data_IF_174959955226
#
_entry.id   IF_174959955226
#
_cell.length_a   1.000
_cell.length_b   1.000
_cell.length_c   1.000
_cell.angle_alpha   90.00
_cell.angle_beta   90.00
_cell.angle_gamma   90.00
#
_symmetry.space_group_name_H-M   'P 1'
#
loop_
_entity.id
_entity.type
_entity.pdbx_description
1 polymer ?
#
# COMPACT_ATOMS: atom_id res chain seq x y z
N UNK A 1 13.87 -117.51 10.80
CA UNK A 1 14.78 -116.70 9.97
C UNK A 1 14.16 -115.77 9.68
N UNK A 2 12.74 -115.82 9.10
CA UNK A 2 11.99 -114.70 7.92
C UNK A 2 11.83 -113.07 9.51
N UNK A 3 11.77 -113.56 10.69
CA UNK A 3 11.36 -112.30 11.17
C UNK A 3 12.60 -111.28 11.84
N UNK A 4 14.02 -112.18 12.09
CA UNK A 4 15.25 -111.55 12.05
C UNK A 4 15.34 -110.50 10.95
N UNK A 5 14.97 -110.46 9.83
CA UNK A 5 15.18 -109.82 8.32
C UNK A 5 14.79 -108.56 8.82
N UNK A 6 13.00 -109.03 8.97
CA UNK A 6 12.25 -107.54 8.51
C UNK A 6 12.55 -106.77 9.92
N UNK A 7 12.92 -106.95 11.10
CA UNK A 7 12.67 -105.79 12.20
C UNK A 7 14.01 -104.75 11.85
N UNK A 8 14.78 -104.51 11.47
CA UNK A 8 15.59 -103.90 11.21
C UNK A 8 15.27 -103.02 9.87
N UNK A 9 14.78 -103.60 8.95
CA UNK A 9 13.96 -102.87 7.80
C UNK A 9 12.64 -101.82 8.60
N UNK A 10 11.69 -102.32 9.13
CA UNK A 10 11.05 -101.93 10.42
C UNK A 10 11.62 -100.57 11.05
N UNK A 11 12.57 -100.81 11.39
CA UNK A 11 13.07 -99.61 12.67
C UNK A 11 13.95 -99.01 11.19
N UNK A 12 14.51 -98.85 10.28
CA UNK A 12 14.79 -97.81 9.43
C UNK A 12 13.36 -97.10 8.69
N UNK A 13 12.56 -97.75 8.22
CA UNK A 13 11.13 -96.86 7.98
C UNK A 13 10.58 -96.23 9.52
N UNK A 14 10.72 -96.54 10.48
CA UNK A 14 10.17 -96.05 11.61
C UNK A 14 11.48 -94.44 12.08
N UNK A 15 12.48 -94.87 11.72
CA UNK A 15 13.68 -93.47 11.67
C UNK A 15 12.98 -92.83 10.99
N UNK A 16 13.33 -92.87 9.62
CA UNK A 16 12.77 -91.81 8.50
C UNK A 16 11.28 -91.64 8.74
N UNK A 17 10.37 -92.02 9.38
CA UNK A 17 8.79 -91.23 9.02
C UNK A 17 9.00 -90.14 10.36
N UNK A 18 10.22 -90.60 11.53
CA UNK A 18 10.22 -89.51 12.29
C UNK A 18 11.23 -88.27 11.77
N UNK A 19 11.76 -88.68 10.82
CA UNK A 19 12.24 -87.28 10.60
C UNK A 19 11.61 -87.17 9.65
N UNK A 20 10.84 -87.66 8.70
CA UNK A 20 9.45 -86.81 7.77
C UNK A 20 8.48 -85.83 9.00
N UNK A 21 8.22 -86.14 10.56
CA UNK A 21 7.50 -86.10 10.97
C UNK A 21 8.04 -84.20 11.54
N UNK A 22 9.73 -84.48 12.12
CA UNK A 22 10.23 -83.53 12.13
C UNK A 22 10.52 -82.45 10.97
N UNK A 23 10.49 -82.71 9.68
CA UNK A 23 10.81 -81.70 8.57
C UNK A 23 8.96 -81.60 8.58
N UNK A 24 7.78 -81.91 9.03
CA UNK A 24 6.62 -81.61 8.33
C UNK A 24 6.24 -80.71 9.79
N UNK A 25 7.00 -81.05 11.29
CA UNK A 25 6.67 -79.95 12.39
C UNK A 25 7.18 -78.83 11.82
N UNK A 26 8.71 -78.45 10.88
CA UNK A 26 8.74 -77.16 10.74
C UNK A 26 8.42 -76.44 10.11
N UNK A 27 8.12 -77.28 8.71
CA UNK A 27 7.50 -76.48 7.75
C UNK A 27 5.73 -76.12 8.30
N UNK A 28 5.28 -76.79 9.06
CA UNK A 28 3.99 -75.65 10.15
C UNK A 28 4.44 -74.47 10.39
N UNK A 29 5.50 -74.58 11.17
CA UNK A 29 5.78 -73.28 11.77
C UNK A 29 6.01 -71.91 10.27
N UNK A 30 6.82 -72.44 9.82
CA UNK A 30 6.97 -71.92 8.50
C UNK A 30 6.00 -70.73 7.82
N UNK A 31 4.85 -72.02 7.32
CA UNK A 31 3.59 -71.62 7.05
C UNK A 31 2.88 -70.59 8.26
N UNK A 32 2.87 -70.75 9.88
CA UNK A 32 2.59 -69.59 10.48
C UNK A 32 2.95 -68.90 10.23
N UNK A 33 4.41 -68.31 10.07
CA UNK A 33 5.14 -67.46 9.63
C UNK A 33 4.85 -66.36 8.55
N UNK A 34 4.59 -67.07 7.45
CA UNK A 34 4.14 -66.68 5.92
C UNK A 34 3.31 -66.03 6.27
N UNK A 35 2.06 -66.50 7.29
CA UNK A 35 0.62 -66.11 7.21
C UNK A 35 0.57 -64.55 8.41
N UNK A 36 1.70 -64.83 9.11
CA UNK A 36 1.42 -63.07 9.76
C UNK A 36 2.19 -62.56 8.77
N UNK A 37 3.59 -62.69 7.98
CA UNK A 37 3.79 -61.83 7.03
C UNK A 37 2.99 -61.30 6.03
N UNK A 38 1.36 -61.91 5.52
CA UNK A 38 0.63 -62.04 4.71
C UNK A 38 -0.03 -60.79 5.41
N UNK A 39 -0.65 -60.69 6.88
CA UNK A 39 -1.33 -59.87 7.46
C UNK A 39 -0.27 -58.53 7.23
N UNK A 40 0.92 -58.56 7.79
CA UNK A 40 1.78 -57.31 7.77
C UNK A 40 1.71 -56.57 6.43
N UNK A 41 1.94 -57.43 5.43
CA UNK A 41 1.86 -57.08 3.76
C UNK A 41 0.42 -56.20 3.26
N UNK A 42 -0.90 -56.88 3.83
CA UNK A 42 -2.23 -56.30 3.72
C UNK A 42 -2.58 -55.00 4.24
N UNK A 43 -1.48 -54.83 5.49
CA UNK A 43 -1.79 -53.49 6.61
C UNK A 43 -1.02 -52.44 5.68
N UNK A 44 0.52 -52.92 5.40
CA UNK A 44 0.73 -52.14 4.82
C UNK A 44 0.30 -51.50 3.61
N UNK A 45 -0.09 -51.97 2.63
CA UNK A 45 -1.13 -51.57 1.96
C UNK A 45 -1.93 -50.59 1.76
N UNK A 46 -2.47 -50.98 2.94
CA UNK A 46 -3.74 -50.03 3.51
C UNK A 46 -2.70 -48.62 3.96
N UNK A 47 -1.59 -48.78 4.77
CA UNK A 47 -1.23 -47.44 4.91
C UNK A 47 -0.85 -46.97 3.95
N UNK A 48 0.12 -47.55 2.68
CA UNK A 48 0.49 -46.71 1.73
C UNK A 48 -0.90 -45.97 0.81
N UNK A 49 -1.74 -46.93 0.56
CA UNK A 49 -3.27 -46.11 -0.03
C UNK A 49 -3.59 -44.98 1.22
N UNK A 50 -3.64 -44.96 1.62
CA UNK A 50 -3.75 -43.69 2.93
C UNK A 50 -2.82 -42.75 2.39
N UNK A 51 -1.34 -43.04 2.74
CA UNK A 51 -0.53 -41.98 2.13
C UNK A 51 -0.61 -41.08 0.48
N UNK A 52 -0.81 -42.00 -0.42
CA UNK A 52 -1.04 -41.67 -1.83
C UNK A 52 -2.50 -40.62 -1.63
N UNK A 53 -3.57 -40.79 -1.09
CA UNK A 53 -4.71 -40.36 -0.58
C UNK A 53 -3.99 -38.98 -0.28
N UNK A 54 -3.39 -38.90 0.76
CA UNK A 54 -2.74 -37.24 1.68
C UNK A 54 -1.82 -37.08 0.74
N UNK A 55 -0.89 -37.28 0.02
CA UNK A 55 0.20 -36.64 -1.05
C UNK A 55 -0.87 -35.70 -2.21
N UNK A 56 -1.90 -36.66 -2.56
CA UNK A 56 -2.50 -36.27 -3.43
C UNK A 56 -3.61 -35.04 -3.00
N UNK A 57 -4.08 -34.76 -1.89
CA UNK A 57 -5.08 -33.92 -1.23
C UNK A 57 -4.34 -32.68 -0.61
N UNK A 58 -2.71 -33.01 -0.62
CA UNK A 58 -1.53 -31.98 -0.31
C UNK A 58 -1.31 -31.77 -1.61
N UNK A 59 -1.01 -32.51 -2.73
CA UNK A 59 -1.04 -31.38 -3.98
C UNK A 59 -1.68 -30.71 -4.57
N UNK A 60 -2.94 -30.98 -4.32
CA UNK A 60 -4.32 -30.07 -4.57
C UNK A 60 -3.81 -28.57 -4.00
N UNK A 61 -3.92 -29.08 -2.81
CA UNK A 61 -3.85 -27.58 -1.78
C UNK A 61 -2.59 -26.79 -2.39
N UNK A 62 -1.11 -27.41 -2.61
CA UNK A 62 -0.49 -26.30 -2.82
C UNK A 62 -0.72 -25.58 -4.28
N UNK A 63 -1.22 -26.52 -5.30
CA UNK A 63 -1.63 -25.94 -6.07
C UNK A 63 -2.49 -24.66 -6.69
N UNK A 64 -3.45 -24.83 -5.22
CA UNK A 64 -4.57 -23.60 -4.96
C UNK A 64 -3.93 -22.52 -4.54
N UNK A 65 -2.64 -22.78 -3.39
CA UNK A 65 -2.15 -21.82 -2.78
C UNK A 65 -1.15 -21.55 -3.62
N UNK A 66 -0.50 -21.74 -4.72
CA UNK A 66 -0.06 -21.17 -6.01
C UNK A 66 -0.86 -20.03 -7.05
N UNK A 67 -2.09 -20.92 -7.09
CA UNK A 67 -3.08 -19.69 -7.79
C UNK A 67 -3.37 -18.58 -6.97
N UNK A 68 -3.41 -18.65 -5.57
CA UNK A 68 -3.86 -17.49 -4.75
C UNK A 68 -2.88 -16.78 -4.62
N UNK A 69 -1.35 -17.27 -4.45
CA UNK A 69 -0.13 -16.33 -4.64
C UNK A 69 -0.03 -15.77 -5.82
N UNK A 70 -0.16 -16.29 -6.99
CA UNK A 70 -0.48 -15.62 -8.24
C UNK A 70 -1.43 -14.16 -8.30
N UNK A 71 -2.60 -14.32 -8.16
CA UNK A 71 -3.08 -13.64 -7.62
C UNK A 71 -3.13 -12.20 -6.66
N UNK A 72 -2.78 -12.84 -6.05
CA UNK A 72 -1.89 -11.73 -4.93
C UNK A 72 -0.85 -10.52 -5.38
N UNK A 73 -0.45 -11.45 -6.14
CA UNK A 73 0.77 -10.54 -6.88
C UNK A 73 0.40 -9.77 -7.74
N UNK A 74 -0.94 -9.61 -8.99
CA UNK A 74 -1.22 -9.27 -9.44
C UNK A 74 -2.31 -7.88 -8.75
N UNK A 75 -2.87 -7.99 -7.80
CA UNK A 75 -3.38 -7.29 -7.28
C UNK A 75 -2.44 -6.18 -6.34
N UNK A 76 -1.24 -6.74 -5.86
CA UNK A 76 0.27 -6.16 -5.40
C UNK A 76 0.27 -5.22 -6.53
N UNK A 77 0.60 -5.69 -7.38
CA UNK A 77 1.12 -4.93 -9.08
C UNK A 77 0.31 -3.60 -9.22
N UNK A 78 -1.08 -3.78 -9.37
CA UNK A 78 -2.23 -2.81 -9.47
C UNK A 78 -2.17 -2.08 -7.88
N UNK A 79 -2.44 -2.32 -6.65
CA UNK A 79 -2.15 -1.57 -5.87
C UNK A 79 -0.91 -0.33 -5.95
N UNK A 80 0.35 -0.85 -6.42
CA UNK A 80 1.35 -0.19 -6.75
C UNK A 80 1.15 0.78 -7.94
N UNK A 81 0.69 1.01 -8.85
CA UNK A 81 0.45 1.35 -10.11
C UNK A 81 -1.04 2.30 -9.58
N UNK A 82 -1.64 1.99 -9.06
CA UNK A 82 -2.66 2.80 -8.22
C UNK A 82 -2.22 4.29 -7.30
N UNK A 83 -1.16 3.76 -6.64
CA UNK A 83 -0.89 4.49 -5.65
C UNK A 83 -0.05 5.94 -6.22
N UNK A 84 0.93 5.26 -7.28
CA UNK A 84 2.03 6.10 -8.02
C UNK A 84 0.99 7.04 -9.08
N UNK A 85 -0.09 6.49 -10.09
CA UNK A 85 -1.35 7.78 -10.12
C UNK A 85 -1.82 8.18 -9.03
N UNK A 86 -2.25 8.12 -8.07
CA UNK A 86 -2.86 9.16 -7.11
C UNK A 86 -1.28 10.14 -6.61
N UNK A 87 -0.29 9.88 -6.44
CA UNK A 87 0.70 11.01 -6.30
C UNK A 87 1.30 11.68 -7.20
N UNK A 88 0.73 11.50 -8.66
CA UNK A 88 0.83 12.07 -9.91
C UNK A 88 -0.03 13.14 -10.02
N UNK A 89 -1.04 13.06 -9.66
CA UNK A 89 -2.52 13.48 -9.52
C UNK A 89 -2.42 14.78 -8.60
N UNK A 90 -1.94 14.23 -7.05
CA UNK A 90 -1.81 14.94 -5.83
C UNK A 90 -0.57 16.38 -6.52
N UNK A 91 0.45 15.74 -7.23
CA UNK A 91 1.94 16.60 -7.40
C UNK A 91 1.11 17.57 -8.32
N UNK A 92 -0.08 16.79 -9.19
CA UNK A 92 -0.71 18.11 -10.24
C UNK A 92 -1.39 18.95 -10.13
N UNK A 93 -2.45 18.11 -9.36
CA UNK A 93 -3.33 19.54 -8.19
C UNK A 93 -2.56 20.68 -7.14
N UNK A 94 -1.29 20.43 -6.80
CA UNK A 94 -0.58 21.22 -6.32
C UNK A 94 0.26 22.34 -7.43
N UNK A 95 0.65 21.45 -8.39
CA UNK A 95 0.99 22.76 -9.48
C UNK A 95 0.03 23.61 -9.97
N UNK A 96 -1.39 23.04 -10.04
CA UNK A 96 -2.43 23.82 -10.36
C UNK A 96 -3.03 24.87 -9.75
N UNK A 97 -2.90 24.70 -8.47
CA UNK A 97 -3.23 25.56 -7.43
C UNK A 97 -2.31 26.74 -6.97
N UNK A 98 -0.74 25.91 -7.58
CA UNK A 98 0.07 26.74 -7.15
C UNK A 98 0.04 28.05 -8.31
N UNK A 99 -0.18 27.95 -9.76
CA UNK A 99 -0.41 28.30 -11.23
C UNK A 99 -1.49 29.33 -10.84
N UNK A 100 -2.80 28.83 -10.34
CA UNK A 100 -4.14 29.40 -10.08
C UNK A 100 -3.15 30.50 -8.71
N UNK A 101 -2.81 30.74 -7.88
CA UNK A 101 -1.97 31.70 -7.43
C UNK A 101 -0.63 32.46 -7.85
N UNK A 102 -0.11 32.14 -8.86
CA UNK A 102 1.01 32.94 -9.56
C UNK A 102 0.38 34.49 -9.53
N UNK A 103 -0.13 34.86 -9.99
CA UNK A 103 -0.71 36.37 -10.12
C UNK A 103 -1.44 37.05 -8.91
N UNK A 104 -1.54 36.12 -7.54
CA UNK A 104 -1.69 36.95 -6.84
C UNK A 104 -1.26 37.64 -5.76
N UNK A 105 -1.30 38.45 -5.16
CA UNK A 105 -0.76 39.23 -4.15
C UNK A 105 -1.77 39.07 -2.48
N UNK A 106 -1.13 38.91 -1.72
CA UNK A 106 -1.23 39.15 -0.45
C UNK A 106 -1.09 40.53 0.16
N UNK A 107 -2.16 41.37 0.69
CA UNK A 107 -1.71 42.71 1.07
C UNK A 107 -2.16 42.24 2.87
N UNK A 108 -1.46 42.44 3.61
CA UNK A 108 -1.49 42.61 4.73
C UNK A 108 -1.45 44.07 6.05
N UNK A 109 -2.04 44.22 7.17
CA UNK A 109 -2.40 45.02 7.78
C UNK A 109 -2.74 46.47 7.77
N UNK A 110 -3.82 46.01 6.47
CA UNK A 110 -4.89 47.10 6.16
C UNK A 110 -6.03 47.20 6.95
N UNK A 111 -6.42 47.84 8.41
CA UNK A 111 -7.66 48.33 9.09
C UNK A 111 -8.94 47.84 7.93
N UNK A 112 -9.89 47.11 8.78
CA UNK A 112 -10.99 47.06 8.46
C UNK A 112 -11.94 48.70 8.16
N UNK A 113 -12.72 48.92 6.91
CA UNK A 113 -13.74 49.77 6.98
C UNK A 113 -15.04 49.26 6.84
N UNK A 114 -16.17 49.89 7.26
CA UNK A 114 -16.92 49.58 6.80
C UNK A 114 -17.89 50.30 5.56
N UNK A 115 -17.24 50.27 5.16
CA UNK A 115 -17.79 51.30 3.31
C UNK A 115 -15.66 51.47 2.34
N UNK A 116 -15.09 50.61 2.63
CA UNK A 116 -14.13 50.03 1.69
C UNK A 116 -13.83 50.00 0.30
N UNK A 117 -13.35 51.09 -0.57
CA UNK A 117 -13.10 50.67 -2.11
C UNK A 117 -11.36 49.96 -2.11
N UNK A 118 -11.97 48.54 -2.37
CA UNK A 118 -10.50 47.70 -2.65
C UNK A 118 -9.90 48.80 -4.02
N UNK A 119 -10.27 48.96 -4.32
CA UNK A 119 -9.77 48.95 -5.79
C UNK A 119 -9.11 50.52 -5.39
N UNK A 120 -9.74 51.21 -5.38
CA UNK A 120 -9.31 52.57 -4.54
C UNK A 120 -7.96 52.98 -3.85
N UNK A 121 -7.94 51.74 -3.13
CA UNK A 121 -7.07 51.26 -2.04
C UNK A 121 -5.79 50.88 -2.94
N UNK A 122 -6.10 50.12 -3.60
CA UNK A 122 -4.57 49.39 -4.52
C UNK A 122 -4.07 50.02 -5.26
N UNK A 123 -4.66 51.18 -5.72
CA UNK A 123 -4.27 52.43 -6.93
C UNK A 123 -3.37 53.63 -5.69
N UNK A 124 -4.09 53.77 -4.47
CA UNK A 124 -3.03 54.68 -4.06
C UNK A 124 -1.90 54.21 -3.51
N UNK A 125 -2.39 52.64 -3.31
CA UNK A 125 -0.98 51.98 -2.64
C UNK A 125 0.10 52.24 -3.93
N UNK A 126 -0.57 51.76 -5.16
CA UNK A 126 0.55 52.17 -6.12
C UNK A 126 0.70 53.36 -6.10
N UNK A 127 0.05 54.59 -6.05
CA UNK A 127 0.76 55.74 -6.16
C UNK A 127 1.84 55.95 -4.68
N UNK A 128 1.55 55.79 -3.92
CA UNK A 128 2.82 55.76 -2.53
C UNK A 128 4.01 54.41 -3.12
N UNK A 129 4.07 53.64 -3.38
CA UNK A 129 5.39 53.14 -3.83
C UNK A 129 5.79 53.39 -5.18
N UNK A 130 5.08 54.80 -6.00
CA UNK A 130 5.70 54.88 -7.09
C UNK A 130 5.42 54.38 -8.24
N UNK A 131 4.11 53.10 -8.50
CA UNK A 131 3.95 51.83 -9.39
C UNK A 131 2.46 52.01 -9.48
N UNK A 132 2.03 53.42 -10.29
CA UNK A 132 0.46 53.21 -10.28
C UNK A 132 -0.01 52.01 -11.42
N UNK A 133 -0.51 51.29 -10.55
CA UNK A 133 -1.63 50.35 -11.60
C UNK A 133 -3.19 50.72 -11.48
N UNK A 134 -3.98 50.29 -12.89
CA UNK A 134 -5.23 50.59 -12.68
C UNK A 134 -6.08 49.26 -12.70
N UNK A 135 -7.59 50.06 -12.80
CA UNK A 135 -8.52 49.07 -12.38
C UNK A 135 -8.65 47.49 -13.00
N UNK A 136 -8.27 47.66 -14.56
CA UNK A 136 -8.92 46.55 -15.68
C UNK A 136 -7.51 45.86 -15.38
N UNK A 137 -6.19 46.52 -14.88
CA UNK A 137 -5.34 45.13 -14.48
C UNK A 137 -5.44 44.24 -13.51
N UNK A 138 -6.24 44.47 -12.34
CA UNK A 138 -7.03 43.54 -11.28
C UNK A 138 -8.40 42.24 -11.80
N UNK A 139 -7.79 41.44 -11.81
CA UNK A 139 -9.08 40.28 -12.17
C UNK A 139 -9.97 40.39 -11.25
N UNK A 140 -8.94 40.00 -10.28
CA UNK A 140 -10.10 39.78 -8.77
C UNK A 140 -9.47 40.73 -7.66
N UNK A 141 -10.30 41.03 -6.85
CA UNK A 141 -10.18 41.63 -5.38
C UNK A 141 -11.35 41.36 -4.80
N UNK A 142 -10.55 40.58 -3.07
CA UNK A 142 -11.35 40.67 -2.07
C UNK A 142 -10.62 40.48 -0.76
N UNK A 143 -11.56 40.54 0.96
CA UNK A 143 -11.38 40.52 1.62
C UNK A 143 -11.08 38.94 1.74
N UNK A 144 -9.82 38.06 2.52
CA UNK A 144 -9.81 36.67 2.79
C UNK A 144 -9.71 36.79 4.08
N UNK A 145 -10.42 35.90 4.90
CA UNK A 145 -9.94 35.77 6.56
C UNK A 145 -8.01 34.93 6.83
N UNK A 146 -7.56 35.22 7.87
CA UNK A 146 -6.42 35.49 8.23
C UNK A 146 -6.47 33.68 8.77
N UNK A 147 -5.72 32.90 8.34
CA UNK A 147 -5.56 31.14 9.00
C UNK A 147 -5.56 31.73 10.40
N UNK A 148 -6.14 31.41 11.56
CA UNK A 148 -6.64 31.40 13.04
C UNK A 148 -6.40 32.93 13.57
N UNK A 149 -7.00 34.01 12.72
CA UNK A 149 -7.53 35.17 12.93
C UNK A 149 -8.88 35.70 12.22
N UNK A 150 -10.08 35.33 13.05
CA UNK A 150 -11.36 35.71 12.01
C UNK A 150 -11.33 37.31 12.32
N UNK A 151 -10.85 37.95 13.06
CA UNK A 151 -11.07 39.66 13.69
C UNK A 151 -10.11 40.56 12.54
N UNK A 152 -8.91 39.80 12.00
CA UNK A 152 -8.44 40.27 10.74
C UNK A 152 -8.04 39.89 9.29
N UNK A 153 -8.88 40.59 8.01
CA UNK A 153 -9.06 40.03 7.06
C UNK A 153 -7.58 40.63 6.17
N UNK A 154 -6.95 40.24 5.52
CA UNK A 154 -5.84 40.25 4.23
C UNK A 154 -6.85 40.30 3.02
N UNK A 155 -6.37 41.28 1.92
CA UNK A 155 -6.61 41.49 0.74
C UNK A 155 -5.91 40.58 -0.11
N UNK A 156 -6.99 39.76 -0.62
CA UNK A 156 -6.08 39.28 -1.94
C UNK A 156 -6.48 39.91 -3.23
N UNK A 157 -5.50 40.17 -4.08
CA UNK A 157 -5.23 41.10 -4.79
C UNK A 157 -4.98 39.93 -6.16
N UNK A 158 -5.22 39.40 -7.42
CA UNK A 158 -5.22 39.12 -8.81
C UNK A 158 -5.01 40.01 -9.83
N UNK A 159 -3.97 39.88 -10.45
CA UNK A 159 -3.69 40.92 -11.37
C UNK A 159 -3.84 40.20 -12.72
N UNK A 160 -3.31 40.14 -13.61
CA UNK A 160 -3.94 39.91 -15.46
C UNK A 160 -2.71 39.43 -15.71
N UNK A 161 -1.32 39.78 -15.13
CA UNK A 161 0.00 39.23 -15.64
C UNK A 161 0.95 39.63 -14.56
N UNK A 162 1.47 38.80 -14.11
CA UNK A 162 2.52 37.76 -13.36
C UNK A 162 3.40 38.80 -13.21
N UNK A 163 3.81 39.37 -14.22
CA UNK A 163 5.28 40.50 -14.23
C UNK A 163 4.43 41.68 -13.47
N UNK A 164 3.37 42.36 -13.96
CA UNK A 164 2.72 43.65 -12.90
C UNK A 164 2.81 43.16 -11.46
N UNK A 165 2.49 42.20 -11.08
CA UNK A 165 2.48 41.48 -9.51
C UNK A 165 3.85 41.66 -9.03
N UNK A 166 5.15 41.10 -9.88
CA UNK A 166 6.18 40.97 -9.12
C UNK A 166 6.90 42.09 -9.13
N UNK A 167 6.72 43.34 -10.12
CA UNK A 167 7.15 44.85 -10.09
C UNK A 167 6.36 45.09 -8.84
N UNK A 168 5.56 45.49 -9.10
CA UNK A 168 4.47 45.87 -7.99
C UNK A 168 5.02 45.80 -6.02
N UNK A 169 5.37 44.28 -5.80
CA UNK A 169 5.55 43.84 -4.96
C UNK A 169 6.92 44.14 -4.70
N UNK A 170 7.94 44.18 -5.77
CA UNK A 170 9.02 44.62 -5.51
C UNK A 170 9.74 46.02 -5.24
N UNK A 171 8.59 47.10 -5.85
CA UNK A 171 8.19 48.35 -5.67
C UNK A 171 8.14 48.59 -4.45
N UNK A 172 6.65 47.58 -3.59
CA UNK A 172 6.74 47.93 -2.43
C UNK A 172 7.66 47.53 -1.23
N UNK A 173 8.34 46.66 -1.70
CA UNK A 173 9.53 46.27 -0.29
C UNK A 173 10.42 47.33 -0.32
N UNK A 174 10.51 48.09 -1.34
CA UNK A 174 11.42 49.53 -0.58
C UNK A 174 10.95 50.31 -0.11
N UNK A 175 9.74 50.37 0.33
CA UNK A 175 9.15 51.65 1.02
C UNK A 175 8.37 51.35 2.07
N UNK A 176 8.16 51.42 3.49
CA UNK A 176 7.21 51.14 4.56
C UNK A 176 5.83 52.05 4.27
N UNK A 177 4.96 50.98 4.03
CA UNK A 177 3.62 51.84 3.85
C UNK A 177 2.48 51.43 5.30
N UNK A 178 2.02 52.65 5.41
CA UNK A 178 1.00 52.88 6.95
C UNK A 178 0.11 53.13 6.56
N UNK A 179 -0.98 52.48 7.22
CA UNK A 179 -2.39 53.13 6.90
C UNK A 179 -2.79 54.97 7.01
N UNK A 180 -1.62 55.42 7.43
CA UNK A 180 -1.42 57.12 7.41
C UNK A 180 -1.51 57.18 5.55
N UNK A 181 -0.71 56.82 4.86
CA UNK A 181 -0.41 56.57 3.61
C UNK A 181 -1.69 56.90 2.72
N UNK A 182 -2.40 56.03 3.79
CA UNK A 182 -3.41 55.82 2.18
C UNK A 182 -4.97 56.60 2.81
N UNK A 183 -4.92 57.32 3.98
CA UNK A 183 -5.93 58.06 5.00
C UNK A 183 -6.45 57.41 5.26
N UNK A 184 -5.89 56.20 6.36
CA UNK A 184 -6.73 55.03 7.12
C UNK A 184 -6.05 55.27 8.76
N UNK A 185 -6.58 55.09 9.55
CA UNK A 185 -6.43 55.04 10.78
C UNK A 185 -5.49 54.31 11.41
N UNK A 186 -4.32 54.47 11.70
CA UNK A 186 -3.79 53.06 12.06
C UNK A 186 -2.23 53.25 12.07
N UNK A 187 -1.48 52.64 12.90
CA UNK A 187 0.45 53.04 12.92
C UNK A 187 1.03 51.69 12.03
N UNK A 188 0.20 50.62 12.50
CA UNK A 188 0.81 49.27 11.98
C UNK A 188 1.30 48.92 10.78
N UNK A 189 2.54 48.46 10.11
CA UNK A 189 3.19 48.51 8.67
C UNK A 189 2.11 47.66 8.02
N UNK A 190 1.44 48.14 6.55
CA UNK A 190 0.94 47.01 5.73
C UNK A 190 2.15 46.70 4.87
N UNK A 191 1.77 45.20 4.80
CA UNK A 191 2.63 44.81 4.11
C UNK A 191 2.27 43.48 2.62
N UNK A 192 3.05 43.50 1.81
CA UNK A 192 2.37 43.35 0.24
C UNK A 192 3.16 42.28 0.16
N UNK A 193 2.94 40.77 -0.24
CA UNK A 193 3.32 39.07 -0.12
C UNK A 193 2.93 38.67 -1.56
N UNK A 194 3.70 38.32 -2.38
CA UNK A 194 3.01 37.24 -2.75
C UNK A 194 2.35 35.74 -2.46
#
# INVERSE_FOLDING_TARGET
>A
MFLTSTLPVLTENINSIQQDIAELKALKVDIAEIKLLKTDMSEMKASLEFIHQSVDALSSKITDIDREVQELRKTKNYVTTLKKQFEEILTGQREHEQRARLNNMEIKGVPLSNNENLFSLIIKIGEVIKYPITKDQINYIARVPIRNDKRNKSIIVSLHNRYIKDDFIAAARTRTITPTDLNLRGDNRIFINA
#
